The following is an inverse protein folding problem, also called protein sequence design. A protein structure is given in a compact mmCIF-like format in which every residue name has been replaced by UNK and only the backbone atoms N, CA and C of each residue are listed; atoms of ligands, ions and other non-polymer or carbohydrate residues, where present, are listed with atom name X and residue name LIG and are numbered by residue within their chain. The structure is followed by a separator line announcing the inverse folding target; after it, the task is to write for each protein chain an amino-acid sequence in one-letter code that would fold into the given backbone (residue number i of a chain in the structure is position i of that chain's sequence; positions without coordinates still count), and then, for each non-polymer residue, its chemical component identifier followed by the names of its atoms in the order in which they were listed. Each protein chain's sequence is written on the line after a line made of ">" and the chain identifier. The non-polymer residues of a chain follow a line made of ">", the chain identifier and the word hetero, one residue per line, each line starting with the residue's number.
data_IF_716920292626
#
_entry.id   IF_716920292626
#
_cell.length_a   1.000
_cell.length_b   1.000
_cell.length_c   1.000
_cell.angle_alpha   90.00
_cell.angle_beta   90.00
_cell.angle_gamma   90.00
#
_symmetry.space_group_name_H-M   'P 1'
#
loop_
_entity.id
_entity.type
_entity.pdbx_description
1 polymer ?
#
# COMPACT_ATOMS: atom_id res chain seq x y z
N UNK A 1 -13.50 -1.84 -12.38
CA UNK A 1 -12.92 -1.35 -10.77
C UNK A 1 -11.87 -2.55 -10.69
N UNK A 2 -10.94 -1.41 -10.10
CA UNK A 2 -9.79 -2.14 -9.97
C UNK A 2 -9.63 -3.01 -8.86
N UNK A 3 -8.98 -4.26 -8.62
CA UNK A 3 -8.81 -5.02 -7.62
C UNK A 3 -7.67 -5.62 -7.70
N UNK A 4 -7.12 -5.45 -6.13
CA UNK A 4 -5.63 -5.32 -5.78
C UNK A 4 -5.76 -6.29 -4.58
N UNK A 5 -4.87 -7.78 -4.33
CA UNK A 5 -4.96 -8.86 -3.51
C UNK A 5 -3.68 -8.69 -2.70
N UNK A 6 -3.91 -8.51 -1.13
CA UNK A 6 -2.90 -7.89 -0.11
C UNK A 6 -2.67 -9.72 0.49
N UNK A 7 -1.53 -9.75 0.74
CA UNK A 7 -1.38 -11.06 0.78
C UNK A 7 -0.86 -10.41 2.68
N UNK A 8 -1.38 -11.19 3.92
CA UNK A 8 -0.74 -10.54 4.66
C UNK A 8 -0.96 -11.63 5.57
N UNK A 9 -0.22 -11.44 6.77
CA UNK A 9 -0.17 -12.64 8.29
C UNK A 9 -1.59 -12.97 8.45
N UNK A 10 -1.42 -14.51 8.87
CA UNK A 10 -3.08 -15.18 9.48
C UNK A 10 -3.39 -14.37 10.67
N UNK A 11 -2.91 -13.45 12.02
CA UNK A 11 -3.16 -12.69 12.52
C UNK A 11 -3.98 -11.66 11.99
N UNK A 12 -3.53 -10.86 11.43
CA UNK A 12 -4.09 -9.80 11.46
C UNK A 12 -5.12 -9.91 10.07
N UNK A 13 -5.20 -10.81 9.19
CA UNK A 13 -6.56 -11.12 8.51
C UNK A 13 -7.43 -11.46 8.99
N UNK A 14 -7.29 -12.54 10.25
CA UNK A 14 -8.37 -13.26 11.20
C UNK A 14 -8.97 -11.89 12.02
N UNK A 15 -8.04 -10.62 12.26
CA UNK A 15 -8.60 -9.20 12.99
C UNK A 15 -9.68 -8.60 12.22
N UNK A 16 -8.81 -8.67 10.99
CA UNK A 16 -9.76 -8.19 9.78
C UNK A 16 -10.86 -8.90 9.76
N UNK A 17 -11.54 -10.42 9.04
CA UNK A 17 -12.51 -11.20 9.53
C UNK A 17 -13.28 -10.85 10.56
N UNK A 18 -12.51 -10.65 11.93
CA UNK A 18 -13.27 -10.57 13.16
C UNK A 18 -14.59 -9.19 13.11
N UNK A 19 -14.05 -8.09 12.53
CA UNK A 19 -14.56 -7.14 12.33
C UNK A 19 -15.75 -6.79 11.32
N UNK A 20 -15.49 -7.90 10.62
CA UNK A 20 -17.19 -7.83 9.82
C UNK A 20 -17.91 -8.63 10.32
N UNK A 21 -17.31 -9.89 10.86
CA UNK A 21 -18.63 -11.07 11.71
C UNK A 21 -19.28 -10.33 12.82
N UNK A 22 -18.40 -9.07 13.18
CA UNK A 22 -19.13 -7.92 13.95
C UNK A 22 -19.60 -6.72 13.81
N UNK A 23 -20.11 -6.98 11.91
CA UNK A 23 -20.65 -5.71 11.67
C UNK A 23 -20.03 -4.43 12.11
N UNK A 24 -18.46 -4.28 12.33
CA UNK A 24 -18.16 -3.07 12.82
C UNK A 24 -17.11 -2.77 10.90
N UNK A 25 -17.46 -1.24 10.63
CA UNK A 25 -16.74 -0.98 9.62
C UNK A 25 -15.30 -0.77 9.94
N UNK A 26 -14.59 -1.21 8.34
CA UNK A 26 -13.04 -0.88 8.12
C UNK A 26 -13.17 0.54 7.53
N UNK A 27 -12.90 1.12 8.41
CA UNK A 27 -12.41 2.68 8.01
C UNK A 27 -11.15 2.59 7.72
N UNK A 28 -11.00 3.53 6.36
CA UNK A 28 -9.80 3.50 5.18
C UNK A 28 -9.54 5.37 5.10
N UNK A 29 -7.99 5.21 5.25
CA UNK A 29 -7.68 6.76 4.90
C UNK A 29 -6.25 6.08 3.69
N UNK A 30 -6.67 6.58 2.44
CA UNK A 30 -5.62 6.28 1.28
C UNK A 30 -5.36 7.94 0.90
N UNK A 31 -3.71 7.45 0.65
CA UNK A 31 -3.35 8.61 0.03
C UNK A 31 -1.58 8.32 -0.83
N UNK A 32 -1.17 9.05 -1.67
CA UNK A 32 0.30 8.88 -1.84
C UNK A 32 1.60 9.23 -1.29
N UNK A 33 2.06 8.75 -1.30
CA UNK A 33 3.58 8.92 -0.91
C UNK A 33 4.74 9.23 -1.89
N UNK A 34 4.91 9.74 -2.36
CA UNK A 34 6.50 10.34 -3.06
C UNK A 34 7.61 10.35 -2.37
N UNK A 35 8.88 9.65 -3.13
CA UNK A 35 9.80 9.71 -2.73
C UNK A 35 10.94 10.23 -4.35
N UNK A 36 10.98 11.44 -3.89
CA UNK A 36 11.88 12.38 -5.26
C UNK A 36 13.87 12.23 -4.69
N UNK A 37 14.36 12.46 -6.12
CA UNK A 37 15.37 12.76 -5.77
C UNK A 37 16.48 12.05 -7.08
N UNK A 38 17.91 12.81 -6.41
CA UNK A 38 18.62 12.46 -8.15
C UNK A 38 19.20 10.63 -7.70
N UNK A 39 19.58 10.15 -9.06
CA UNK A 39 19.64 8.53 -9.51
C UNK A 39 21.37 9.11 -9.08
N UNK A 40 22.12 7.79 -8.43
CA UNK A 40 23.46 7.54 -8.65
C UNK A 40 24.07 7.58 -9.74
N UNK A 41 23.73 7.84 -10.94
CA UNK A 41 23.83 7.79 -12.52
C UNK A 41 23.74 9.21 -12.58
N UNK A 42 24.31 9.90 -13.26
CA UNK A 42 24.01 11.18 -13.93
C UNK A 42 22.99 11.46 -14.73
N UNK A 43 22.16 12.53 -14.46
CA UNK A 43 21.16 12.87 -15.57
C UNK A 43 19.99 12.80 -15.12
N UNK A 44 18.94 12.36 -13.96
CA UNK A 44 17.54 12.03 -13.82
C UNK A 44 16.89 11.83 -12.51
N UNK A 45 16.08 13.02 -12.69
CA UNK A 45 15.50 12.93 -10.95
C UNK A 45 14.40 11.77 -10.92
N UNK A 46 14.04 10.88 -10.27
CA UNK A 46 13.57 9.92 -10.15
C UNK A 46 12.91 9.80 -9.06
N UNK A 47 11.74 9.03 -9.80
CA UNK A 47 10.48 9.37 -8.40
C UNK A 47 9.56 7.82 -8.19
N UNK A 48 9.77 7.66 -7.06
CA UNK A 48 9.35 6.17 -6.48
C UNK A 48 7.91 6.81 -5.80
N UNK A 49 6.77 6.52 -6.71
CA UNK A 49 5.26 6.64 -5.87
C UNK A 49 4.72 5.59 -4.77
N UNK A 50 4.61 4.88 -3.63
CA UNK A 50 4.05 4.43 -3.04
C UNK A 50 2.08 4.71 -2.70
N UNK A 51 1.62 4.15 -3.11
CA UNK A 51 0.01 4.63 -2.81
C UNK A 51 0.05 3.53 -1.48
N UNK A 52 -0.53 4.13 -0.74
CA UNK A 52 -0.78 4.28 1.21
C UNK A 52 -2.22 4.11 1.57
N UNK A 53 -2.95 2.94 2.08
CA UNK A 53 -4.10 2.44 2.80
C UNK A 53 -4.05 2.09 3.78
N UNK A 54 -4.11 2.88 4.63
CA UNK A 54 -4.12 3.22 6.23
C UNK A 54 -5.83 2.25 6.77
N UNK A 55 -5.66 0.96 7.33
CA UNK A 55 -7.09 0.61 8.38
C UNK A 55 -6.79 0.95 9.36
N UNK A 56 -6.67 1.91 10.66
CA UNK A 56 -6.05 1.80 11.62
C UNK A 56 -6.91 0.91 12.31
N UNK A 57 -7.97 0.80 12.44
CA UNK A 57 -9.20 0.14 13.65
C UNK A 57 -9.01 -1.11 13.02
N UNK A 58 -8.60 -1.64 11.81
CA UNK A 58 -8.05 -3.62 11.12
C UNK A 58 -6.75 -3.28 11.82
N UNK A 59 -5.73 -2.39 12.75
CA UNK A 59 -4.64 -2.59 13.13
C UNK A 59 -3.27 -2.97 11.56
N UNK A 60 -3.80 -2.33 10.42
CA UNK A 60 -3.22 -2.29 9.36
C UNK A 60 -2.89 -1.39 9.04
N UNK A 61 -2.15 -1.15 7.65
CA UNK A 61 -1.85 -0.58 6.72
C UNK A 61 -0.89 -1.33 5.41
N UNK A 62 -1.72 -0.99 4.13
CA UNK A 62 -0.75 -1.71 3.04
C UNK A 62 -0.20 -0.52 2.07
N UNK A 63 0.78 -0.49 1.95
CA UNK A 63 1.86 0.32 0.63
C UNK A 63 1.73 -0.80 -0.68
N UNK A 64 1.64 0.29 -1.69
CA UNK A 64 1.75 -0.37 -3.15
C UNK A 64 2.80 0.40 -3.87
N UNK A 65 3.87 0.02 -4.44
CA UNK A 65 4.90 0.99 -5.17
C UNK A 65 4.21 0.65 -6.41
N UNK A 66 3.91 1.87 -7.54
CA UNK A 66 2.87 1.52 -8.51
C UNK A 66 4.04 1.95 -9.79
N UNK A 67 3.92 1.04 -11.32
CA UNK A 67 4.60 1.44 -11.95
C UNK A 67 4.55 2.68 -12.27
N UNK A 68 5.75 3.59 -12.30
CA UNK A 68 5.96 5.09 -13.22
C UNK A 68 4.80 5.37 -14.06
N UNK A 69 4.22 5.03 -14.66
CA UNK A 69 3.10 5.44 -15.53
C UNK A 69 1.45 5.10 -15.51
N UNK A 70 1.42 4.32 -14.05
CA UNK A 70 0.34 3.99 -13.81
C UNK A 70 -0.45 4.87 -12.42
N UNK A 71 -1.31 5.01 -12.59
CA UNK A 71 -2.13 5.81 -11.21
C UNK A 71 -3.60 5.42 -11.23
N UNK A 72 -4.18 5.05 -9.59
CA UNK A 72 -5.38 4.83 -9.43
C UNK A 72 -6.09 5.99 -9.36
N UNK A 73 -7.19 6.44 -10.13
CA UNK A 73 -8.17 6.66 -10.50
C UNK A 73 -9.42 5.87 -9.71
N UNK A 74 -10.52 6.94 -9.15
CA UNK A 74 -11.91 6.32 -8.74
C UNK A 74 -11.71 5.36 -7.49
N UNK A 75 -12.34 4.29 -7.44
CA UNK A 75 -12.55 3.51 -6.67
C UNK A 75 -11.77 2.34 -6.91
N UNK A 76 -11.18 2.01 -5.75
CA UNK A 76 -10.48 0.41 -6.33
C UNK A 76 -10.63 -0.53 -5.05
N UNK A 77 -10.52 -2.29 -5.13
CA UNK A 77 -10.65 -3.21 -4.29
C UNK A 77 -9.97 -3.57 -3.38
N UNK A 78 -9.95 -3.67 -2.22
CA UNK A 78 -8.61 -4.53 -1.49
C UNK A 78 -9.48 -5.91 -1.35
N UNK A 79 -8.69 -6.55 -1.87
CA UNK A 79 -9.03 -8.19 -1.33
C UNK A 79 -7.79 -8.80 -0.50
N UNK A 80 -7.93 -9.52 1.02
CA UNK A 80 -6.96 -9.72 1.90
C UNK A 80 -7.11 -11.98 1.50
N UNK A 81 -5.80 -11.71 1.47
CA UNK A 81 -5.62 -13.33 1.48
C UNK A 81 -4.39 -13.81 2.77
N UNK A 82 -4.25 -15.05 3.26
CA UNK A 82 -3.28 -15.56 4.30
C UNK A 82 -2.86 -16.81 4.17
N UNK A 83 -2.01 -17.39 4.99
CA UNK A 83 -1.21 -19.07 4.75
C UNK A 83 -2.69 -19.55 5.10
N UNK A 84 -3.44 -19.43 5.88
CA UNK A 84 -4.49 -20.44 6.47
C UNK A 84 -6.07 -21.08 5.56
N UNK A 85 -5.87 -20.68 3.64
CA UNK A 85 -6.47 -20.88 3.78
C UNK A 85 -7.91 -19.90 3.79
N UNK A 86 -8.05 -18.65 3.62
CA UNK A 86 -8.75 -17.52 3.78
C UNK A 86 -9.99 -18.51 3.52
N UNK A 87 -11.04 -18.42 3.68
CA UNK A 87 -12.71 -19.07 3.74
C UNK A 87 -13.52 -18.26 3.38
N UNK A 88 -13.30 -16.29 3.19
CA UNK A 88 -14.17 -15.53 2.59
C UNK A 88 -13.42 -14.71 2.10
N UNK A 89 -14.14 -13.73 1.32
CA UNK A 89 -13.25 -12.80 0.59
C UNK A 89 -13.67 -11.75 1.66
N UNK A 90 -13.07 -10.93 2.03
CA UNK A 90 -13.02 -9.82 2.92
C UNK A 90 -12.54 -8.23 2.51
N UNK A 91 -13.39 -7.71 1.11
CA UNK A 91 -13.77 -6.98 0.25
C UNK A 91 -13.60 -5.25 1.14
N UNK A 92 -12.63 -4.62 0.94
CA UNK A 92 -12.61 -3.53 1.44
C UNK A 92 -12.58 -2.36 0.12
N UNK A 93 -13.29 -1.47 -0.04
CA UNK A 93 -13.70 -0.09 -0.97
C UNK A 93 -13.25 1.09 -0.92
N UNK A 94 -12.02 0.94 -1.81
CA UNK A 94 -10.92 1.77 -1.18
C UNK A 94 -11.12 3.57 -2.20
N UNK A 95 -10.50 4.54 -1.85
CA UNK A 95 -10.63 5.87 -3.09
C UNK A 95 -9.31 6.17 -2.61
N UNK A 96 -8.42 6.87 -3.41
CA UNK A 96 -7.32 7.77 -2.66
C UNK A 96 -7.94 9.17 -2.61
N UNK A 97 -7.33 9.91 -1.33
CA UNK A 97 -7.55 11.51 -0.93
C UNK A 97 -6.71 11.83 -2.10
N UNK A 98 -6.70 13.55 -2.48
CA UNK A 98 -6.27 13.97 -3.18
C UNK A 98 -4.68 14.32 -2.69
N UNK A 99 -4.56 13.48 -1.07
CA UNK A 99 -3.16 13.95 -0.55
C UNK A 99 -1.62 13.37 -1.11
N UNK A 100 -1.00 14.15 -1.12
CA UNK A 100 0.27 13.66 -1.81
C UNK A 100 1.60 13.97 -0.40
N UNK A 101 1.77 13.28 0.21
CA UNK A 101 2.84 13.51 0.54
C UNK A 101 4.42 13.00 0.12
N UNK A 102 5.51 14.06 0.49
CA UNK A 102 6.57 13.74 0.04
C UNK A 102 7.88 13.84 0.58
N UNK A 103 8.94 12.94 0.12
CA UNK A 103 10.48 12.71 1.12
C UNK A 103 11.32 12.92 0.23
N UNK A 104 12.61 13.04 -0.21
CA UNK A 104 13.44 13.05 -0.67
C UNK A 104 14.71 12.25 -0.24
N UNK A 105 15.05 11.48 -1.23
CA UNK A 105 16.05 10.09 -1.11
C UNK A 105 17.16 10.53 -2.08
N UNK A 106 18.39 9.91 -1.94
CA UNK A 106 19.74 10.12 -3.10
C UNK A 106 19.69 8.58 -3.36
N UNK A 107 19.36 7.95 -4.42
CA UNK A 107 19.70 6.59 -4.52
C UNK A 107 18.71 6.08 -5.65
N UNK A 108 19.10 4.88 -6.13
CA UNK A 108 18.20 4.65 -7.15
C UNK A 108 16.49 4.69 -6.91
N UNK A 109 15.86 3.92 -8.02
CA UNK A 109 14.22 3.40 -7.69
C UNK A 109 14.11 2.37 -6.49
N UNK A 110 15.28 1.15 -5.97
CA UNK A 110 15.07 0.48 -5.14
C UNK A 110 15.39 0.70 -4.48
N UNK A 111 16.49 1.85 -4.16
CA UNK A 111 16.94 2.26 -2.65
C UNK A 111 15.64 3.77 -1.94
N UNK A 112 14.83 4.05 -3.34
CA UNK A 112 14.37 4.41 -2.64
C UNK A 112 13.28 4.22 -2.24
N UNK A 113 12.88 2.64 -2.81
CA UNK A 113 11.78 2.43 -2.56
C UNK A 113 12.09 1.69 -0.83
N UNK A 114 12.81 1.01 -0.55
CA UNK A 114 13.67 0.59 0.44
C UNK A 114 13.67 1.59 1.52
N UNK A 115 14.14 2.75 1.05
CA UNK A 115 14.10 3.71 2.26
C UNK A 115 12.16 3.88 2.75
N UNK A 116 11.34 3.84 1.97
CA UNK A 116 10.27 4.43 2.10
C UNK A 116 9.48 2.92 3.00
N UNK A 117 9.74 1.72 2.54
CA UNK A 117 9.78 0.84 3.04
C UNK A 117 9.78 1.08 4.53
N UNK A 118 10.71 1.12 4.84
CA UNK A 118 11.54 1.00 6.28
C UNK A 118 10.91 2.05 6.95
N UNK A 119 10.91 3.19 6.31
CA UNK A 119 10.50 4.63 6.96
C UNK A 119 8.77 4.67 7.33
N UNK A 120 7.85 4.00 6.83
CA UNK A 120 6.96 3.62 6.82
C UNK A 120 6.55 2.81 7.74
N UNK A 121 6.88 1.45 7.59
CA UNK A 121 7.08 0.01 8.72
C UNK A 121 7.55 1.25 9.98
N UNK A 122 8.24 1.62 10.47
CA UNK A 122 9.18 1.87 11.69
C UNK A 122 7.63 3.13 12.28
N UNK A 123 7.20 3.76 10.97
CA UNK A 123 6.18 4.81 11.51
C UNK A 123 4.60 3.79 11.76
N UNK A 124 4.28 2.84 11.50
CA UNK A 124 3.44 2.15 12.30
C UNK A 124 3.68 1.63 12.68
N UNK A 125 4.81 0.44 13.05
CA UNK A 125 5.69 0.11 14.29
C UNK A 125 5.28 0.93 15.61
N UNK A 126 5.47 1.86 15.89
CA UNK A 126 5.49 3.05 16.43
C UNK A 126 4.16 3.63 17.11
N UNK A 127 2.85 2.83 15.90
CA UNK A 127 1.48 3.15 16.16
C UNK A 127 0.91 2.04 16.94
N UNK A 128 1.56 0.49 17.08
CA UNK A 128 1.03 -0.78 16.99
C UNK A 128 0.31 -1.23 15.66
N UNK A 129 0.77 -0.71 14.45
CA UNK A 129 0.00 -1.27 13.20
C UNK A 129 1.03 -2.05 12.27
N UNK A 130 0.70 -2.98 12.03
CA UNK A 130 1.10 -4.36 11.02
C UNK A 130 1.15 -2.83 9.60
N UNK A 131 2.70 -3.03 8.62
CA UNK A 131 2.37 -2.29 7.61
C UNK A 131 3.02 -3.26 6.66
N UNK A 132 2.61 -3.26 5.60
CA UNK A 132 2.48 -4.28 4.32
C UNK A 132 3.20 -3.81 3.10
N UNK A 133 3.91 -4.08 2.51
CA UNK A 133 5.01 -3.14 1.26
C UNK A 133 4.73 -4.26 0.15
N UNK A 134 3.67 -3.91 -0.88
CA UNK A 134 3.83 -4.35 -2.09
C UNK A 134 4.48 -3.70 -3.12
N UNK A 135 5.51 -4.52 -3.98
CA UNK A 135 5.81 -4.28 -5.18
C UNK A 135 5.33 -4.35 -6.32
N UNK A 136 4.19 -3.33 -6.67
CA UNK A 136 3.34 -3.61 -7.71
C UNK A 136 4.33 -3.27 -9.32
N UNK A 137 5.67 -2.49 -9.26
CA UNK A 137 6.32 -1.73 -10.72
C UNK A 137 6.58 -2.98 -11.88
N UNK A 138 6.80 -4.03 -11.42
CA UNK A 138 6.90 -5.18 -12.40
C UNK A 138 5.58 -6.00 -12.60
N UNK A 139 4.26 -5.65 -12.22
CA UNK A 139 3.21 -6.42 -12.63
C UNK A 139 2.41 -5.92 -13.67
N UNK A 140 2.23 -7.04 -14.64
CA UNK A 140 1.90 -6.78 -15.85
C UNK A 140 0.50 -6.55 -16.62
N UNK A 141 -0.37 -6.63 -15.20
CA UNK A 141 -1.58 -6.53 -15.84
C UNK A 141 -2.02 -5.66 -14.68
N UNK A 142 -1.82 -4.20 -14.71
CA UNK A 142 -2.25 -3.13 -14.45
C UNK A 142 -2.93 -2.24 -15.39
N UNK A 143 -4.69 -2.29 -15.26
CA UNK A 143 -5.38 -1.99 -16.12
C UNK A 143 -5.24 -0.29 -16.86
N UNK A 144 -5.05 -0.34 -17.95
CA UNK A 144 -4.84 0.97 -18.82
C UNK A 144 -5.67 1.41 -18.48
N UNK A 145 -6.25 2.51 -17.46
CA UNK A 145 -7.28 3.51 -17.76
C UNK A 145 -7.44 4.35 -18.83
#
# INVERSE_FOLDING_TARGET
>A
MLQIMCWVNPEDYWYLHSLQEKNIPVNYYGYTFEVEGTGESEGGESKVRVMVVELLNANMAVGFALPKDKTIEGEFKLGFICQDKPTEDIPVVCKLSKEVKRTSYRGDDNAKLEFIGFSLEKFYESKKVAFYLFDLRGARNFPDN
#
